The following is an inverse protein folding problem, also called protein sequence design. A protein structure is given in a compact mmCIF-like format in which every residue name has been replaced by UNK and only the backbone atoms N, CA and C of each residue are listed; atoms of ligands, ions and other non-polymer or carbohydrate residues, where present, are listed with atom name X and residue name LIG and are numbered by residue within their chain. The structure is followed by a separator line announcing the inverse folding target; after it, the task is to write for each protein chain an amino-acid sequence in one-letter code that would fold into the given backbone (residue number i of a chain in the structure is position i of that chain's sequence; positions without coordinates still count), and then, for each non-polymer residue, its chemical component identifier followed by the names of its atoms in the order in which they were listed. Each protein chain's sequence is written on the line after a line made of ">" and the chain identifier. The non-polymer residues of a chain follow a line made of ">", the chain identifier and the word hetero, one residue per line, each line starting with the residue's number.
data_IF_314746044030
#
_entry.id   IF_314746044030
#
_cell.length_a   1.000
_cell.length_b   1.000
_cell.length_c   1.000
_cell.angle_alpha   90.00
_cell.angle_beta   90.00
_cell.angle_gamma   90.00
#
_symmetry.space_group_name_H-M   'P 1'
#
loop_
_entity.id
_entity.type
_entity.pdbx_description
1 polymer ?
#
# COMPACT_ATOMS: atom_id res chain seq x y z
N UNK A 1 13.72 9.83 24.06
CA UNK A 1 14.10 8.57 23.00
C UNK A 1 13.03 7.84 22.82
N UNK A 2 12.23 7.54 21.59
CA UNK A 2 11.00 6.69 21.69
C UNK A 2 11.32 5.21 21.87
N UNK A 3 10.44 4.57 22.75
CA UNK A 3 10.62 3.07 23.04
C UNK A 3 10.25 2.74 21.87
N UNK A 4 10.85 1.63 21.20
CA UNK A 4 10.78 0.73 20.02
C UNK A 4 11.09 -0.17 20.20
N UNK A 5 10.06 -1.38 19.90
CA UNK A 5 10.15 -2.49 20.37
C UNK A 5 10.78 -3.47 18.96
N UNK A 6 11.69 -3.73 18.54
CA UNK A 6 12.50 -4.44 17.46
C UNK A 6 12.78 -5.69 17.82
N UNK A 7 12.76 -6.52 16.64
CA UNK A 7 13.24 -8.06 16.38
C UNK A 7 14.16 -7.91 15.13
N UNK A 8 15.32 -7.94 15.33
CA UNK A 8 16.14 -8.36 14.52
C UNK A 8 17.54 -9.58 14.62
N UNK A 9 17.26 -10.51 13.75
CA UNK A 9 17.38 -11.71 13.22
C UNK A 9 18.10 -12.17 12.03
N UNK A 10 19.63 -12.23 11.78
CA UNK A 10 19.70 -12.11 10.38
C UNK A 10 19.44 -11.50 9.49
N UNK A 11 19.21 -11.39 8.84
CA UNK A 11 18.23 -10.84 7.81
C UNK A 11 17.26 -10.19 7.97
N UNK A 12 16.07 -10.60 8.72
CA UNK A 12 14.66 -10.63 9.23
C UNK A 12 14.55 -9.41 10.27
N UNK A 13 13.95 -8.31 9.93
CA UNK A 13 13.69 -7.16 10.84
C UNK A 13 12.29 -6.93 10.78
N UNK A 14 11.35 -6.66 12.24
CA UNK A 14 9.99 -6.33 12.50
C UNK A 14 9.99 -5.16 13.63
N UNK A 15 9.62 -4.45 13.53
CA UNK A 15 9.44 -3.67 15.11
C UNK A 15 7.70 -3.00 14.83
N UNK A 16 7.66 -2.65 16.16
CA UNK A 16 6.57 -2.06 16.43
C UNK A 16 6.45 -1.01 17.51
N UNK A 17 5.62 0.21 17.05
CA UNK A 17 6.34 1.52 17.84
C UNK A 17 4.78 2.16 17.88
N UNK A 18 4.74 2.74 19.26
CA UNK A 18 3.02 3.45 19.34
C UNK A 18 3.47 5.15 18.38
N UNK A 19 2.21 5.72 17.76
CA UNK A 19 2.40 6.94 17.15
C UNK A 19 1.51 7.74 17.86
N UNK A 20 2.29 8.78 18.40
CA UNK A 20 1.75 9.63 19.16
C UNK A 20 2.54 11.45 18.97
N UNK A 21 2.14 12.73 19.56
CA UNK A 21 2.70 13.41 18.39
C UNK A 21 4.34 13.86 18.50
N UNK A 22 4.28 13.08 20.32
CA UNK A 22 6.27 13.39 20.15
C UNK A 22 7.45 12.61 19.55
N UNK A 23 6.79 11.26 18.79
CA UNK A 23 6.89 10.21 17.69
C UNK A 23 6.90 10.57 16.71
N UNK A 24 6.22 11.63 16.11
CA UNK A 24 6.35 11.57 14.75
C UNK A 24 7.44 12.34 13.85
N UNK A 25 8.46 12.98 14.47
CA UNK A 25 9.48 13.50 13.42
C UNK A 25 10.31 12.02 13.35
N UNK A 26 10.72 11.26 14.02
CA UNK A 26 11.28 10.06 14.04
C UNK A 26 10.45 8.72 13.30
N UNK A 27 9.04 9.09 13.36
CA UNK A 27 8.35 8.03 12.36
C UNK A 27 7.90 8.57 11.09
N UNK A 28 8.39 9.78 10.64
CA UNK A 28 8.14 10.20 9.60
C UNK A 28 9.81 10.35 8.89
N UNK A 29 11.06 9.64 9.31
CA UNK A 29 12.09 9.60 8.77
C UNK A 29 12.17 8.69 7.57
N UNK A 30 13.24 8.85 6.79
CA UNK A 30 13.62 7.92 5.80
C UNK A 30 14.09 6.67 6.12
N UNK A 31 13.83 6.43 6.96
CA UNK A 31 14.94 5.01 7.73
C UNK A 31 13.82 3.84 7.61
N UNK A 32 12.06 4.27 7.16
CA UNK A 32 11.18 3.19 7.08
C UNK A 32 10.90 3.19 5.23
N UNK A 33 11.68 3.83 4.85
CA UNK A 33 11.26 4.12 3.16
C UNK A 33 11.41 2.05 2.49
N UNK A 34 12.52 1.45 2.89
CA UNK A 34 12.84 0.68 2.26
C UNK A 34 11.90 -0.33 3.14
N UNK A 35 10.88 -0.29 4.23
CA UNK A 35 9.86 -1.40 4.68
C UNK A 35 8.46 -1.24 4.21
N UNK A 36 8.18 -2.42 4.75
CA UNK A 36 6.57 -2.86 4.98
C UNK A 36 5.72 -2.04 6.20
N UNK A 37 5.05 -1.40 5.77
CA UNK A 37 4.45 -0.40 6.90
C UNK A 37 3.18 -0.72 7.03
N UNK A 38 2.43 -0.72 8.21
CA UNK A 38 1.13 -0.87 8.83
C UNK A 38 0.88 -0.33 9.55
N UNK A 39 -0.35 0.04 9.64
CA UNK A 39 -0.51 1.28 10.81
C UNK A 39 -1.76 0.88 11.14
N UNK A 40 -2.36 1.18 13.00
CA UNK A 40 -3.44 1.29 13.21
C UNK A 40 -3.43 3.14 13.75
N UNK A 41 -4.33 3.28 13.32
CA UNK A 41 -4.79 5.24 13.48
C UNK A 41 -6.16 4.91 14.30
N UNK A 42 -6.50 5.48 15.10
CA UNK A 42 -7.74 5.45 16.07
C UNK A 42 -8.28 6.95 15.31
N UNK A 43 -9.66 7.26 15.72
CA UNK A 43 -10.11 8.44 14.77
C UNK A 43 -9.26 9.98 15.32
N UNK A 44 -9.03 10.84 14.22
CA UNK A 44 -8.65 11.84 14.96
C UNK A 44 -6.99 12.27 14.22
N UNK A 45 -6.84 11.40 12.93
CA UNK A 45 -5.17 11.41 12.78
C UNK A 45 -5.14 12.23 11.19
N UNK A 46 -3.92 12.65 10.99
CA UNK A 46 -4.08 12.86 9.75
C UNK A 46 -3.19 12.65 9.03
N UNK A 47 -3.17 12.31 7.84
CA UNK A 47 -1.50 11.62 7.27
C UNK A 47 -1.65 11.41 5.58
N UNK A 48 -0.58 11.94 5.15
CA UNK A 48 -0.16 11.58 3.47
C UNK A 48 0.29 10.33 3.07
N UNK A 49 -0.59 9.53 2.12
CA UNK A 49 0.61 8.53 1.61
C UNK A 49 0.89 8.93 0.27
N UNK A 50 2.25 8.51 -0.31
CA UNK A 50 2.19 9.53 -1.29
C UNK A 50 1.63 10.51 -2.03
N UNK A 51 0.51 10.83 -2.69
CA UNK A 51 0.21 12.35 -3.27
C UNK A 51 -1.38 12.19 -2.65
N UNK A 52 -1.98 11.91 -1.55
CA UNK A 52 -2.99 11.68 -1.15
C UNK A 52 -3.19 11.55 0.58
N UNK A 53 -4.30 12.96 0.85
CA UNK A 53 -4.24 13.14 2.57
C UNK A 53 -5.83 12.68 2.83
N UNK A 54 -5.16 11.74 4.01
CA UNK A 54 -6.25 11.14 4.37
C UNK A 54 -6.74 11.22 6.21
N UNK A 55 -7.84 11.78 6.21
CA UNK A 55 -7.94 11.92 7.73
C UNK A 55 -9.11 11.01 8.41
N UNK A 56 -8.30 9.78 9.59
CA UNK A 56 -9.00 8.93 10.21
C UNK A 56 -10.34 10.03 11.05
N UNK A 57 -11.74 9.43 10.77
CA UNK A 57 -12.82 9.60 11.15
C UNK A 57 -13.46 8.50 12.25
N UNK A 58 -12.82 6.91 12.03
CA UNK A 58 -13.13 6.17 12.80
C UNK A 58 -11.17 5.15 12.89
N UNK A 59 -11.26 4.46 13.78
CA UNK A 59 -10.55 3.27 13.41
C UNK A 59 -9.75 2.79 11.93
N UNK A 60 -8.69 2.93 11.62
CA UNK A 60 -8.48 2.17 10.58
C UNK A 60 -6.69 2.03 9.99
N UNK A 61 -7.20 0.89 9.62
CA UNK A 61 -5.94 0.08 9.25
C UNK A 61 -5.20 1.08 7.61
N UNK A 62 -3.89 1.22 7.86
CA UNK A 62 -3.48 1.33 6.57
C UNK A 62 -2.21 0.77 6.00
N UNK A 63 -2.38 0.11 5.15
CA UNK A 63 -1.13 -0.93 4.41
C UNK A 63 -0.34 -0.11 3.50
N UNK A 64 0.96 0.36 3.78
CA UNK A 64 2.19 0.64 3.03
C UNK A 64 3.48 -0.12 2.55
N UNK A 65 3.45 -0.23 1.38
CA UNK A 65 4.27 -0.94 0.39
C UNK A 65 5.78 -0.22 0.16
N UNK A 66 6.94 -1.12 0.41
CA UNK A 66 8.43 -0.60 0.15
C UNK A 66 8.08 1.04 -0.60
N UNK A 67 8.72 2.09 -0.39
CA UNK A 67 8.87 3.42 -1.11
C UNK A 67 7.63 4.18 -2.00
N UNK A 68 6.32 3.80 -0.90
CA UNK A 68 5.47 4.79 -0.80
C UNK A 68 6.17 5.44 0.18
N UNK A 69 5.78 6.89 -0.08
CA UNK A 69 5.56 8.16 0.57
C UNK A 69 4.95 8.01 1.80
N UNK A 70 5.14 8.25 3.23
CA UNK A 70 4.05 8.26 4.02
C UNK A 70 4.49 9.70 5.20
N UNK A 71 3.15 10.32 5.49
CA UNK A 71 3.65 11.69 6.80
C UNK A 71 2.19 11.33 7.67
N UNK A 72 2.89 11.23 8.36
CA UNK A 72 1.84 11.60 9.65
C UNK A 72 1.82 12.90 9.79
N UNK A 73 0.74 13.53 9.45
CA UNK A 73 0.79 15.16 10.08
C UNK A 73 0.03 15.25 11.70
N UNK A 74 -0.76 15.00 11.82
CA UNK A 74 -1.57 14.86 13.38
C UNK A 74 -1.87 13.82 13.97
N UNK A 75 -1.49 13.69 15.06
CA UNK A 75 -2.14 12.55 16.01
C UNK A 75 -3.27 12.96 16.57
N UNK A 76 -4.50 11.95 16.48
CA UNK A 76 -5.49 11.61 17.61
C UNK A 76 -5.31 11.93 19.01
N UNK A 77 -6.66 11.98 19.75
CA UNK A 77 -6.49 11.89 21.15
C UNK A 77 -6.05 10.87 22.29
N UNK A 78 -6.10 8.96 20.91
CA UNK A 78 -5.84 8.43 21.50
C UNK A 78 -3.89 7.80 20.51
N UNK A 79 -3.59 7.16 21.38
CA UNK A 79 -2.17 6.87 20.23
C UNK A 79 -2.71 5.44 19.73
N UNK A 80 -2.39 5.66 18.75
CA UNK A 80 -2.16 4.22 17.49
C UNK A 80 -0.54 3.36 17.13
N UNK A 81 -0.74 2.66 17.17
CA UNK A 81 0.36 1.70 16.30
C UNK A 81 1.09 1.69 14.87
N UNK A 82 2.21 1.44 15.02
CA UNK A 82 2.86 1.58 13.71
C UNK A 82 4.02 0.55 13.60
N UNK A 83 3.53 -0.58 12.28
CA UNK A 83 4.47 -1.78 12.39
C UNK A 83 4.92 -1.56 11.39
N UNK A 84 6.35 -1.96 11.38
CA UNK A 84 7.23 -2.12 9.92
C UNK A 84 8.44 -3.25 10.44
N UNK A 85 8.01 -3.99 8.64
CA UNK A 85 9.24 -4.79 8.44
C UNK A 85 9.54 -5.58 7.19
N UNK A 86 10.76 -6.14 6.90
CA UNK A 86 10.90 -5.99 5.76
C UNK A 86 10.72 -7.77 5.06
N UNK A 87 11.11 -7.94 3.84
CA UNK A 87 10.37 -8.96 3.41
C UNK A 87 11.12 -10.41 3.76
N UNK A 88 12.42 -10.12 4.25
CA UNK A 88 12.91 -11.50 5.15
C UNK A 88 12.39 -12.05 6.01
N UNK A 89 11.60 -11.27 6.88
CA UNK A 89 10.70 -11.50 7.87
C UNK A 89 9.35 -12.06 7.45
N UNK A 90 8.59 -11.78 6.89
CA UNK A 90 7.71 -11.58 6.51
C UNK A 90 7.27 -11.09 4.67
N UNK A 91 7.39 -12.16 3.91
CA UNK A 91 7.04 -12.01 2.60
C UNK A 91 5.61 -12.48 2.32
N UNK A 92 4.85 -10.89 1.66
CA UNK A 92 3.76 -11.13 1.42
C UNK A 92 3.07 -11.77 0.17
N UNK A 93 4.23 -11.79 -0.58
CA UNK A 93 4.02 -12.42 -2.12
C UNK A 93 4.00 -14.30 -1.73
N UNK A 94 5.01 -14.99 -1.25
CA UNK A 94 5.25 -16.22 -0.62
C UNK A 94 4.21 -16.40 -0.11
N UNK A 95 3.61 -15.61 1.23
CA UNK A 95 2.32 -16.31 1.78
C UNK A 95 0.82 -15.66 1.50
N UNK A 96 0.50 -15.12 0.36
CA UNK A 96 -0.51 -14.80 -0.46
C UNK A 96 -1.24 -16.19 -0.50
N UNK A 97 -0.93 -16.96 -0.99
CA UNK A 97 -1.78 -18.07 -0.70
C UNK A 97 -2.42 -18.53 0.62
N UNK A 98 -2.08 -18.20 1.70
CA UNK A 98 -2.57 -18.22 3.10
C UNK A 98 -3.78 -17.53 3.24
N UNK A 99 -2.79 -15.71 3.24
CA UNK A 99 -3.49 -14.88 3.56
C UNK A 99 -4.29 -14.02 3.01
N UNK A 100 -3.96 -13.73 1.33
CA UNK A 100 -4.78 -13.45 0.56
C UNK A 100 -4.69 -11.28 0.18
N UNK A 101 -3.54 -11.01 0.71
CA UNK A 101 -3.61 -9.65 0.85
C UNK A 101 -2.70 -9.02 -0.23
N UNK A 102 -2.29 -9.61 -0.97
CA UNK A 102 -1.29 -9.42 -1.76
C UNK A 102 -2.58 -8.25 -3.21
N UNK A 103 -2.17 -7.04 -3.56
CA UNK A 103 -3.00 -6.79 -4.39
C UNK A 103 -4.19 -6.50 -3.84
N UNK A 104 -5.14 -6.66 -2.31
CA UNK A 104 -5.93 -6.08 -1.94
C UNK A 104 -5.68 -4.88 -1.11
N UNK A 105 -4.50 -5.62 0.23
CA UNK A 105 -4.17 -4.19 0.86
C UNK A 105 -2.45 -3.51 1.16
N UNK A 106 -1.74 -4.50 -0.05
CA UNK A 106 -1.04 -4.34 -0.42
C UNK A 106 -0.69 -4.23 -1.99
N UNK A 107 0.38 -3.30 -2.94
CA UNK A 107 -0.07 -3.37 -4.19
C UNK A 107 -1.37 -2.67 -4.49
N UNK A 108 -2.13 -2.11 -3.93
CA UNK A 108 -3.35 -2.17 -4.52
C UNK A 108 -3.45 -0.76 -5.24
N UNK A 109 -3.42 -0.71 -6.39
CA UNK A 109 -3.05 0.62 -7.44
C UNK A 109 -4.62 1.15 -7.68
N UNK A 110 -5.69 0.25 -7.30
CA UNK A 110 -7.09 0.88 -7.60
C UNK A 110 -7.58 1.65 -6.52
N UNK A 111 -7.37 1.36 -5.30
CA UNK A 111 -7.88 1.95 -4.11
C UNK A 111 -7.05 1.87 -2.97
N UNK A 112 -7.64 2.64 -2.37
CA UNK A 112 -6.92 3.36 -0.79
C UNK A 112 -6.38 2.35 -0.38
N UNK A 113 -5.42 2.30 0.25
CA UNK A 113 -4.44 1.40 0.95
C UNK A 113 -4.83 1.44 2.38
N UNK A 114 -6.19 1.63 3.02
CA UNK A 114 -6.82 1.32 4.07
C UNK A 114 -8.04 0.30 4.37
N UNK A 115 -8.37 -0.13 5.55
CA UNK A 115 -9.52 -0.64 5.68
C UNK A 115 -9.88 0.17 7.29
N UNK A 116 -10.99 0.33 7.24
CA UNK A 116 -11.96 1.12 8.38
C UNK A 116 -12.24 -0.28 9.41
N UNK A 117 -12.17 0.22 10.52
CA UNK A 117 -11.72 -1.31 11.45
C UNK A 117 -13.25 -0.83 12.28
N UNK A 118 -14.36 -1.24 12.33
CA UNK A 118 -15.79 -1.63 12.84
C UNK A 118 -15.20 -1.66 14.17
N UNK A 119 -16.72 -1.10 15.36
CA UNK A 119 -16.24 -0.96 16.77
C UNK A 119 -16.65 -2.28 16.89
N UNK A 120 -17.18 -3.18 16.51
CA UNK A 120 -16.91 -4.78 16.76
C UNK A 120 -15.75 -5.64 16.41
N UNK A 121 -14.83 -5.04 15.61
CA UNK A 121 -13.75 -5.65 15.33
C UNK A 121 -12.54 -5.03 16.09
N UNK A 122 -12.95 -3.62 16.67
CA UNK A 122 -11.60 -2.78 17.03
C UNK A 122 -10.90 -3.23 18.07
N UNK A 123 -11.45 -4.30 19.29
CA UNK A 123 -11.00 -5.17 20.59
C UNK A 123 -10.21 -6.20 20.09
N UNK A 124 -10.43 -6.80 18.90
CA UNK A 124 -9.66 -7.97 17.99
C UNK A 124 -8.45 -7.29 18.03
N UNK A 125 -8.50 -6.22 17.07
CA UNK A 125 -7.46 -5.64 16.62
C UNK A 125 -6.08 -5.04 17.63
N UNK A 126 -7.07 -4.29 18.60
CA UNK A 126 -6.12 -3.97 19.70
C UNK A 126 -5.60 -5.31 20.12
N UNK A 127 -6.07 -6.29 20.71
CA UNK A 127 -6.00 -7.36 21.33
C UNK A 127 -4.03 -8.10 20.54
N UNK A 128 -4.45 -8.09 18.68
CA UNK A 128 -3.11 -8.29 18.35
C UNK A 128 -2.34 -7.49 18.45
N UNK A 129 -2.38 -6.01 18.83
CA UNK A 129 -1.18 -4.72 18.48
C UNK A 129 -0.19 -5.09 20.33
N UNK A 130 -1.46 -5.79 21.25
CA UNK A 130 -1.47 -5.78 22.59
C UNK A 130 -0.10 -6.66 22.81
N UNK A 131 -1.04 -8.13 21.75
CA UNK A 131 0.33 -9.38 21.85
C UNK A 131 1.06 -9.14 21.95
N UNK A 132 1.26 -8.91 20.23
CA UNK A 132 3.01 -8.67 19.59
C UNK A 132 3.69 -7.56 20.69
N UNK A 133 3.26 -6.80 21.31
CA UNK A 133 4.46 -5.70 22.47
C UNK A 133 4.56 -6.85 23.85
N UNK A 134 3.76 -7.54 23.75
CA UNK A 134 4.33 -8.73 24.88
C UNK A 134 5.42 -9.79 24.64
N UNK A 135 4.99 -10.41 23.47
CA UNK A 135 5.94 -11.07 22.69
C UNK A 135 7.52 -10.10 22.58
N UNK A 136 7.65 -8.65 21.91
CA UNK A 136 8.77 -8.14 21.93
C UNK A 136 9.09 -8.42 23.06
N UNK A 137 8.41 -8.16 24.28
CA UNK A 137 9.17 -7.55 25.80
C UNK A 137 9.43 -9.58 26.29
N UNK A 138 8.63 -10.54 25.70
CA UNK A 138 9.32 -11.86 26.30
C UNK A 138 10.54 -12.01 25.62
N UNK A 139 10.79 -12.03 24.16
CA UNK A 139 12.51 -12.29 23.67
C UNK A 139 12.71 -13.05 23.78
N UNK A 140 11.79 -15.06 24.08
CA UNK A 140 12.45 -15.88 24.26
C UNK A 140 11.92 -16.76 22.33
N UNK A 141 12.74 -17.94 22.39
CA UNK A 141 13.09 -19.07 21.26
C UNK A 141 11.59 -18.90 19.99
N UNK A 142 10.41 -18.67 20.36
CA UNK A 142 9.23 -18.74 19.90
C UNK A 142 8.77 -17.07 19.54
N UNK A 143 9.36 -16.18 19.68
CA UNK A 143 9.04 -15.01 19.26
C UNK A 143 9.02 -14.50 18.42
N UNK A 144 10.01 -14.53 17.37
CA UNK A 144 9.50 -15.02 15.93
C UNK A 144 8.63 -15.12 14.94
N UNK A 145 8.24 -16.38 15.44
CA UNK A 145 6.86 -17.23 14.95
C UNK A 145 5.81 -16.50 15.79
N UNK A 146 5.41 -16.37 16.76
CA UNK A 146 4.19 -16.27 17.84
C UNK A 146 4.08 -14.24 16.94
N UNK A 147 5.08 -13.28 16.67
CA UNK A 147 4.58 -12.04 16.31
C UNK A 147 4.59 -12.25 14.40
N UNK A 148 4.90 -13.45 13.74
CA UNK A 148 4.34 -13.56 12.47
C UNK A 148 2.87 -14.11 12.37
N UNK A 149 2.39 -14.96 13.44
CA UNK A 149 0.93 -15.52 13.64
C UNK A 149 0.36 -14.59 13.86
N UNK A 150 0.55 -13.45 14.65
CA UNK A 150 -0.30 -12.18 15.06
C UNK A 150 -0.49 -11.29 13.86
N UNK A 151 1.06 -11.26 13.36
CA UNK A 151 0.72 -10.49 11.85
C UNK A 151 -0.09 -10.69 10.76
N UNK A 152 -0.13 -12.58 10.29
CA UNK A 152 -1.24 -13.11 10.05
C UNK A 152 -3.13 -12.81 10.11
N UNK A 153 -2.81 -13.13 11.43
CA UNK A 153 -3.91 -12.82 11.72
C UNK A 153 -4.64 -11.18 11.58
N UNK A 154 -3.97 -10.56 11.64
CA UNK A 154 -4.25 -8.84 11.53
C UNK A 154 -4.18 -8.58 9.80
N UNK A 155 -3.63 -9.51 9.18
CA UNK A 155 -4.16 -9.38 7.19
C UNK A 155 -5.53 -10.44 7.33
N UNK A 156 -5.49 -11.40 7.62
CA UNK A 156 -6.55 -11.84 7.52
C UNK A 156 -7.61 -11.92 7.82
N UNK A 157 -7.69 -11.07 8.98
CA UNK A 157 -9.52 -9.59 9.57
C UNK A 157 -9.29 -8.70 8.64
N UNK A 158 -8.07 -8.09 8.23
CA UNK A 158 -8.01 -6.90 7.32
C UNK A 158 -8.62 -7.22 6.59
N UNK A 159 -7.92 -8.11 4.91
CA UNK A 159 -8.73 -8.68 3.87
C UNK A 159 -10.55 -8.70 4.28
N UNK A 160 -10.63 -9.65 5.55
CA UNK A 160 -12.18 -9.72 5.12
C UNK A 160 -13.02 -8.36 5.79
N UNK A 161 -12.73 -7.40 6.20
CA UNK A 161 -13.02 -6.28 6.27
C UNK A 161 -13.14 -5.37 5.35
N UNK A 162 -12.04 -5.59 4.33
CA UNK A 162 -11.79 -4.68 3.32
C UNK A 162 -12.77 -5.37 2.24
N UNK A 163 -12.76 -6.83 2.25
CA UNK A 163 -14.01 -7.68 1.28
C UNK A 163 -15.51 -6.78 1.81
N UNK A 164 -15.54 -7.22 2.57
CA UNK A 164 -16.85 -6.76 3.20
C UNK A 164 -17.40 -5.16 2.60
N UNK A 165 -16.26 -4.35 3.18
CA UNK A 165 -16.73 -2.67 2.59
C UNK A 165 -16.33 -2.53 1.57
N UNK A 166 -15.94 -3.19 0.47
CA UNK A 166 -15.84 -3.21 -1.01
C UNK A 166 -16.93 -4.11 -1.88
N UNK A 167 -16.99 -5.07 -1.53
CA UNK A 167 -17.76 -6.32 -1.84
C UNK A 167 -19.23 -6.37 -1.29
N UNK A 168 -19.95 -5.64 -0.31
CA UNK A 168 -21.19 -5.71 0.13
C UNK A 168 -22.08 -5.75 -0.80
N UNK A 169 -22.47 -5.13 -1.84
CA UNK A 169 -23.14 -5.10 -3.33
C UNK A 169 -22.85 -6.55 -4.71
N UNK A 170 -22.05 -7.27 -4.23
CA UNK A 170 -21.96 -8.60 -4.98
C UNK A 170 -21.91 -10.01 -3.87
N UNK A 171 -22.81 -10.25 -4.41
CA UNK A 171 -23.64 -11.63 -4.09
C UNK A 171 -22.61 -12.69 -4.10
N UNK A 172 -22.43 -13.90 -3.33
CA UNK A 172 -21.62 -14.73 -3.16
C UNK A 172 -20.92 -15.87 -4.48
N UNK A 173 -21.05 -15.40 -5.24
CA UNK A 173 -20.15 -15.98 -6.81
C UNK A 173 -18.61 -15.36 -7.68
N UNK A 174 -18.14 -14.20 -6.83
CA UNK A 174 -16.75 -13.48 -6.80
C UNK A 174 -15.86 -13.75 -6.69
N UNK A 175 -15.23 -14.51 -5.38
CA UNK A 175 -13.95 -15.42 -5.44
C UNK A 175 -13.26 -15.31 -6.37
N UNK A 176 -13.88 -15.85 -7.38
CA UNK A 176 -12.82 -16.08 -8.66
C UNK A 176 -12.59 -14.60 -9.84
N UNK A 177 -13.34 -14.06 -9.33
CA UNK A 177 -13.33 -12.50 -10.31
C UNK A 177 -12.19 -11.59 -9.35
N UNK A 178 -12.33 -11.61 -8.12
CA UNK A 178 -11.49 -10.85 -7.07
C UNK A 178 -10.55 -11.89 -7.00
N UNK A 179 -9.74 -13.09 -7.41
CA UNK A 179 -8.50 -13.32 -7.95
C UNK A 179 -8.14 -13.00 -9.25
N UNK A 180 -8.84 -12.88 -9.65
CA UNK A 180 -8.61 -12.68 -11.63
C UNK A 180 -8.18 -10.67 -10.92
N UNK A 181 -9.14 -10.31 -10.57
CA UNK A 181 -8.32 -8.66 -10.05
C UNK A 181 -7.22 -8.57 -9.05
N UNK A 182 -7.12 -9.63 -8.43
CA UNK A 182 -5.76 -9.35 -7.60
C UNK A 182 -4.62 -9.81 -8.37
N UNK A 183 -4.81 -11.01 -9.35
CA UNK A 183 -3.60 -11.18 -10.51
C UNK A 183 -3.44 -10.06 -11.75
N UNK A 184 -4.26 -9.34 -12.11
CA UNK A 184 -4.17 -8.68 -13.11
C UNK A 184 -3.26 -6.79 -12.09
N UNK A 185 -4.01 -6.51 -11.00
CA UNK A 185 -2.74 -6.02 -10.21
C UNK A 185 -1.66 -6.32 -10.07
N UNK A 186 -1.29 -7.34 -9.37
CA UNK A 186 0.05 -7.84 -9.56
C UNK A 186 0.74 -7.94 -10.58
N UNK A 187 0.34 -8.31 -11.61
CA UNK A 187 0.85 -8.19 -12.87
C UNK A 187 1.46 -6.55 -13.41
N UNK A 188 0.57 -6.03 -12.95
CA UNK A 188 0.46 -4.56 -13.31
C UNK A 188 2.04 -3.67 -13.07
N UNK A 189 2.00 -4.44 -11.27
CA UNK A 189 2.78 -3.88 -10.43
C UNK A 189 4.21 -4.47 -10.91
N UNK A 190 4.36 -5.69 -11.40
CA UNK A 190 5.31 -6.29 -11.79
C UNK A 190 5.79 -5.84 -13.11
N UNK A 191 5.07 -5.23 -14.24
CA UNK A 191 5.67 -5.40 -15.76
C UNK A 191 5.36 -3.77 -16.39
N UNK A 192 4.71 -2.43 -15.23
CA UNK A 192 4.16 -1.56 -15.99
C UNK A 192 4.83 -0.56 -16.76
N UNK A 193 6.56 -0.76 -16.22
CA UNK A 193 7.29 -0.18 -17.18
C UNK A 193 7.63 -1.02 -18.57
N UNK A 194 7.31 -1.61 -19.29
CA UNK A 194 7.53 -2.63 -20.47
C UNK A 194 5.89 -2.60 -20.49
N UNK A 195 4.84 -2.90 -20.50
CA UNK A 195 3.49 -3.23 -20.53
C UNK A 195 2.33 -1.87 -20.54
N UNK A 196 1.83 -1.37 -21.19
CA UNK A 196 1.22 0.27 -21.19
C UNK A 196 -0.45 0.29 -21.58
N UNK A 197 -0.75 -1.60 -22.40
CA UNK A 197 -1.62 -1.57 -23.15
C UNK A 197 -2.43 -3.05 -22.01
N UNK A 198 -3.59 -2.61 -22.26
CA UNK A 198 -4.46 -3.93 -21.75
C UNK A 198 -4.39 -5.12 -22.70
N UNK A 199 -3.87 -5.50 -23.81
CA UNK A 199 -3.79 -6.18 -24.60
C UNK A 199 -2.40 -6.87 -23.96
N UNK A 200 -1.20 -6.02 -23.63
CA UNK A 200 0.08 -6.54 -23.35
C UNK A 200 -0.29 -7.23 -22.13
N UNK A 201 -1.26 -7.08 -21.30
CA UNK A 201 -1.61 -8.24 -19.84
C UNK A 201 -2.15 -9.04 -20.16
N UNK A 202 -3.82 -8.69 -21.24
CA UNK A 202 -4.41 -10.01 -22.03
C UNK A 202 -3.47 -11.21 -22.66
N UNK A 203 -2.45 -11.15 -23.20
CA UNK A 203 -1.21 -11.89 -23.19
C UNK A 203 -0.69 -13.03 -22.18
N UNK A 204 -0.33 -12.14 -21.38
CA UNK A 204 0.25 -12.77 -20.06
C UNK A 204 -0.72 -13.47 -19.48
N UNK A 205 -2.24 -13.36 -19.84
CA UNK A 205 -3.11 -13.84 -18.68
C UNK A 205 -3.62 -14.98 -19.91
N UNK A 206 -3.17 -15.56 -20.78
CA UNK A 206 -3.98 -15.76 -22.02
C UNK A 206 -5.29 -15.96 -22.12
N UNK A 207 -6.08 -13.90 -22.23
CA UNK A 207 -7.44 -14.17 -22.25
C UNK A 207 -7.70 -12.93 -23.67
N UNK A 208 -8.80 -12.20 -23.54
CA UNK A 208 -8.86 -11.69 -24.80
C UNK A 208 -9.48 -9.93 -23.67
N UNK A 209 -8.70 -9.13 -24.27
CA UNK A 209 -8.77 -7.90 -24.11
C UNK A 209 -10.27 -7.06 -23.57
N UNK A 210 -11.16 -7.48 -24.06
CA UNK A 210 -12.50 -7.69 -23.89
C UNK A 210 -12.80 -8.78 -22.93
N UNK A 211 -12.47 -9.48 -22.40
CA UNK A 211 -13.21 -10.38 -21.55
C UNK A 211 -12.41 -9.44 -20.18
N UNK A 212 -11.15 -9.26 -20.14
CA UNK A 212 -10.72 -8.19 -19.12
C UNK A 212 -11.32 -7.02 -18.86
N UNK A 213 -11.98 -6.51 -19.19
CA UNK A 213 -12.74 -5.27 -19.88
C UNK A 213 -13.74 -5.58 -18.90
N UNK A 214 -15.03 -6.87 -19.59
CA UNK A 214 -15.81 -6.87 -19.16
C UNK A 214 -16.11 -7.34 -17.33
N UNK A 215 -14.91 -8.37 -16.99
CA UNK A 215 -14.83 -8.52 -15.54
C UNK A 215 -14.83 -8.03 -14.64
N UNK A 216 -13.67 -6.67 -14.95
CA UNK A 216 -13.64 -5.24 -14.35
C UNK A 216 -15.13 -4.47 -14.07
N UNK A 217 -15.65 -4.74 -15.37
CA UNK A 217 -16.87 -4.00 -15.07
C UNK A 217 -18.26 -4.43 -14.11
N UNK A 218 -17.91 -6.00 -14.43
CA UNK A 218 -18.84 -7.03 -13.45
C UNK A 218 -18.11 -6.61 -11.71
N UNK A 219 -17.26 -6.22 -11.38
CA UNK A 219 -16.61 -5.97 -10.06
C UNK A 219 -17.11 -4.58 -9.75
N UNK A 220 -17.60 -3.78 -10.75
CA UNK A 220 -17.83 -2.39 -10.12
C UNK A 220 -16.45 -1.65 -10.09
N UNK A 221 -15.59 -1.50 -10.45
CA UNK A 221 -13.76 -1.45 -9.99
C UNK A 221 -13.32 -0.71 -11.47
N UNK A 222 -12.34 -0.18 -11.20
CA UNK A 222 -11.68 0.58 -11.33
C UNK A 222 -10.98 0.03 -13.05
N UNK A 223 -11.25 0.63 -14.21
CA UNK A 223 -10.93 -0.09 -15.39
C UNK A 223 -9.72 -0.68 -15.48
N UNK A 224 -9.76 -1.51 -16.41
CA UNK A 224 -8.03 -2.26 -16.19
C UNK A 224 -6.99 -1.04 -16.61
N UNK A 225 -7.63 -0.26 -17.92
CA UNK A 225 -6.62 0.81 -18.52
C UNK A 225 -6.19 1.93 -17.17
N UNK A 226 -7.24 1.97 -16.60
CA UNK A 226 -7.05 3.19 -15.64
C UNK A 226 -5.99 2.59 -15.03
N UNK A 227 -6.00 1.57 -14.11
CA UNK A 227 -5.09 1.00 -12.91
C UNK A 227 -3.87 0.99 -13.72
N UNK A 228 -3.28 0.27 -14.88
CA UNK A 228 -1.68 0.42 -15.75
C UNK A 228 -1.40 1.98 -15.33
N UNK A 229 -2.11 3.00 -15.74
CA UNK A 229 -1.74 4.25 -15.95
C UNK A 229 -1.40 5.21 -14.51
N UNK A 230 -2.60 4.24 -13.99
CA UNK A 230 -2.60 5.17 -12.64
C UNK A 230 -0.95 4.60 -12.01
N UNK A 231 -0.58 3.54 -11.79
CA UNK A 231 0.52 2.63 -11.77
C UNK A 231 1.74 3.89 -12.03
N UNK A 232 1.34 3.48 -13.52
CA UNK A 232 2.52 4.64 -14.11
C UNK A 232 2.78 6.11 -13.49
N UNK A 233 1.48 6.53 -13.10
CA UNK A 233 1.78 8.16 -13.47
C UNK A 233 2.25 8.14 -11.85
N UNK A 234 1.66 7.40 -10.99
CA UNK A 234 2.42 7.17 -9.62
C UNK A 234 3.63 7.00 -9.16
N UNK A 235 4.51 6.24 -10.56
CA UNK A 235 5.70 6.15 -10.49
C UNK A 235 6.61 6.92 -10.88
N UNK A 236 5.84 7.59 -12.00
CA UNK A 236 6.24 8.87 -12.50
C UNK A 236 6.44 10.03 -11.38
N UNK A 237 5.64 10.07 -10.61
CA UNK A 237 5.27 11.54 -9.25
C UNK A 237 6.33 10.85 -8.43
N UNK A 238 6.66 9.71 -8.20
CA UNK A 238 7.50 9.32 -6.82
C UNK A 238 9.34 10.06 -7.84
N UNK A 239 9.43 9.67 -9.32
CA UNK A 239 10.67 9.62 -9.52
C UNK A 239 10.93 11.49 -9.71
N UNK A 240 9.38 12.31 -9.96
CA UNK A 240 9.85 13.85 -10.17
C UNK A 240 10.07 14.06 -8.73
N UNK A 241 10.09 13.81 -7.51
CA UNK A 241 9.95 14.29 -6.12
C UNK A 241 11.37 14.00 -5.52
N UNK A 242 11.72 12.41 -5.95
CA UNK A 242 12.74 11.98 -5.04
C UNK A 242 14.09 11.43 -6.01
N UNK A 243 14.16 12.29 -7.21
CA UNK A 243 15.11 12.15 -8.07
C UNK A 243 15.44 13.22 -9.00
N UNK A 244 16.88 13.59 -9.08
CA UNK A 244 17.06 14.54 -10.06
C UNK A 244 17.10 14.64 -11.69
N UNK A 245 16.14 13.30 -12.18
CA UNK A 245 15.83 12.98 -13.56
C UNK A 245 15.06 13.53 -14.18
N UNK A 246 15.79 13.99 -15.80
CA UNK A 246 14.45 14.93 -16.77
C UNK A 246 13.26 14.51 -16.48
N UNK A 247 12.07 15.13 -16.93
CA UNK A 247 10.96 14.54 -17.84
C UNK A 247 10.88 13.45 -18.45
N UNK A 248 11.84 13.84 -19.54
CA UNK A 248 12.22 12.98 -20.55
C UNK A 248 13.14 11.50 -20.24
N UNK A 249 13.92 11.80 -19.11
CA UNK A 249 14.60 10.84 -18.40
C UNK A 249 13.87 9.65 -17.77
N UNK A 250 12.82 10.28 -17.21
CA UNK A 250 11.56 9.81 -16.72
C UNK A 250 10.44 9.15 -17.56
N UNK A 251 10.29 9.52 -18.49
CA UNK A 251 9.08 9.39 -19.61
C UNK A 251 10.42 7.80 -20.61
N UNK A 252 11.59 7.56 -20.32
CA UNK A 252 12.26 6.72 -20.69
C UNK A 252 12.48 5.23 -19.88
N UNK A 253 12.86 5.82 -18.55
CA UNK A 253 12.00 5.30 -17.55
C UNK A 253 11.19 4.43 -17.80
N UNK A 254 10.14 4.86 -17.52
CA UNK A 254 9.41 4.07 -17.19
C UNK A 254 8.51 3.32 -18.97
N UNK A 255 9.17 3.59 -19.92
CA UNK A 255 9.22 2.94 -20.82
C UNK A 255 8.08 3.41 -22.34
N UNK A 256 8.13 5.17 -22.02
CA UNK A 256 7.52 5.32 -22.95
C UNK A 256 8.40 5.88 -24.11
N UNK A 257 7.92 5.73 -25.29
CA UNK A 257 9.06 5.99 -26.55
C UNK A 257 9.08 7.33 -27.28
N UNK A 258 7.82 7.52 -26.14
CA UNK A 258 7.74 9.78 -26.78
C UNK A 258 7.74 10.39 -25.52
N UNK A 259 8.25 11.27 -25.42
CA UNK A 259 8.41 12.06 -23.72
C UNK A 259 7.43 13.21 -23.88
N UNK A 260 6.72 13.64 -25.43
CA UNK A 260 5.52 14.45 -25.31
C UNK A 260 4.82 13.67 -25.16
N UNK A 261 4.70 12.33 -25.68
CA UNK A 261 3.14 11.53 -25.15
C UNK A 261 3.05 11.54 -23.73
N UNK A 262 4.10 10.83 -23.16
CA UNK A 262 4.19 11.10 -21.35
C UNK A 262 4.02 12.26 -20.65
N UNK A 263 4.48 13.69 -21.14
CA UNK A 263 3.83 14.65 -20.76
C UNK A 263 2.26 15.43 -20.85
N UNK A 264 2.29 14.89 -22.00
CA UNK A 264 0.44 15.01 -22.37
C UNK A 264 -0.17 14.17 -21.37
N UNK A 265 0.15 12.94 -20.90
CA UNK A 265 -0.45 11.93 -20.26
C UNK A 265 -0.66 12.20 -18.73
N UNK A 266 0.27 12.80 -18.42
CA UNK A 266 0.91 13.21 -16.81
C UNK A 266 -0.14 14.43 -16.62
N UNK A 267 -0.26 15.37 -17.87
CA UNK A 267 -0.69 16.49 -17.68
C UNK A 267 -2.73 16.25 -17.63
N UNK A 268 -3.03 15.08 -18.57
CA UNK A 268 -4.41 14.77 -18.10
C UNK A 268 -4.75 14.25 -16.98
N UNK A 269 -3.86 13.36 -16.27
CA UNK A 269 -4.03 12.94 -14.90
C UNK A 269 -3.66 13.50 -13.64
N UNK A 270 -3.23 14.20 -13.72
CA UNK A 270 -2.56 15.17 -12.52
C UNK A 270 -3.28 16.63 -12.55
N UNK A 271 -3.01 17.40 -14.04
CA UNK A 271 -3.60 18.89 -14.25
C UNK A 271 -2.71 20.05 -14.25
N UNK A 272 -1.41 18.81 -14.28
CA UNK A 272 0.08 20.24 -14.23
C UNK A 272 0.53 19.13 -15.00
N UNK A 273 1.74 20.28 -15.88
CA UNK A 273 2.96 19.55 -16.18
C UNK A 273 4.29 18.75 -15.10
N UNK A 274 4.80 17.76 -15.41
CA UNK A 274 5.59 16.93 -14.96
C UNK A 274 6.97 18.22 -14.07
N UNK A 275 7.51 19.22 -14.65
CA UNK A 275 8.15 20.31 -14.12
C UNK A 275 7.29 21.39 -12.89
N UNK A 276 6.43 21.83 -13.24
CA UNK A 276 5.51 22.14 -12.71
C UNK A 276 4.96 21.60 -11.11
N UNK A 277 4.90 20.08 -11.33
CA UNK A 277 4.89 19.37 -10.10
C UNK A 277 6.15 19.10 -9.44
N UNK A 278 7.04 19.13 -9.98
CA UNK A 278 8.47 19.00 -9.37
C UNK A 278 8.46 20.23 -8.25
N UNK A 279 8.52 21.07 -9.33
CA UNK A 279 8.71 22.65 -8.48
C UNK A 279 7.70 22.96 -7.31
N UNK A 280 6.55 22.27 -6.99
CA UNK A 280 5.73 22.10 -5.84
C UNK A 280 6.17 21.08 -4.55
N UNK A 281 7.47 20.67 -5.13
CA UNK A 281 7.43 19.38 -4.00
C UNK A 281 8.89 19.68 -3.64
N UNK A 282 9.95 20.85 -4.34
CA UNK A 282 11.08 20.83 -4.01
C UNK A 282 11.42 22.53 -3.31
N UNK A 283 10.31 22.99 -3.27
CA UNK A 283 10.28 23.89 -2.15
C UNK A 283 9.59 23.87 -0.79
N UNK A 284 9.68 22.43 -0.68
CA UNK A 284 8.99 21.47 0.75
C UNK A 284 10.29 20.53 1.68
N UNK A 285 11.07 20.83 0.99
CA UNK A 285 12.59 19.87 1.93
C UNK A 285 12.95 20.99 2.27
#
# INVERSE_FOLDING_TARGET
>A
MMKQDVFERSLKTIGLAPVYRDALESLNSDRYTSYIKVLYLPKGYQLTVDFHSYETKQPTLFFISPNQFLEIQTCGATPGYFIFYNRDFYCIQLHDAEVACDGLLFNNIANMPMTIVEKEEEAFIQYIFTQMKTEFDLGDASQEEMIRTYLKQLFIKSVRLWKQQHLEQMLSNHNKELEFFRSFTRLVDAHYKQKHSVSDYADLLSMASKTITHKFKRLNLLQPNEIIKNRLMLEAKRLLVHTSMTAKEIAYELGYEDPAYFSRQFITKTGESPSGFRSKFYGSL
#
